data_IF_895242471413
#
_entry.id   IF_895242471413
#
_cell.length_a   1.000
_cell.length_b   1.000
_cell.length_c   1.000
_cell.angle_alpha   90.00
_cell.angle_beta   90.00
_cell.angle_gamma   90.00
#
_symmetry.space_group_name_H-M   'P 1'
#
loop_
_entity.id
_entity.type
_entity.pdbx_description
1 polymer ?
#
# COMPACT_ATOMS: atom_id res chain seq x y z
N UNK A 1 -12.57 7.54 -2.44
CA UNK A 1 -11.86 8.42 -1.41
C UNK A 1 -10.52 9.21 -2.65
N UNK A 2 -10.79 10.66 -2.87
CA UNK A 2 -9.83 11.19 -3.32
C UNK A 2 -8.36 11.05 -2.79
N UNK A 3 -7.28 11.00 -2.96
CA UNK A 3 -5.74 10.69 -3.32
C UNK A 3 -5.17 12.16 -2.11
N UNK A 4 -5.09 11.95 -1.13
CA UNK A 4 -4.24 13.05 -0.41
C UNK A 4 -2.77 12.88 0.08
N UNK A 5 -2.17 13.53 0.21
CA UNK A 5 -0.65 13.58 1.45
C UNK A 5 0.18 12.79 0.09
N UNK A 6 0.35 11.63 0.94
CA UNK A 6 2.02 11.41 0.26
C UNK A 6 1.29 10.76 -1.01
N UNK A 7 0.30 9.58 -0.56
CA UNK A 7 -0.63 8.94 -2.19
C UNK A 7 -0.44 9.70 -2.90
N UNK A 8 -0.77 10.80 -2.70
CA UNK A 8 -0.69 11.96 -4.31
C UNK A 8 0.56 12.58 -4.51
N UNK A 9 1.10 12.61 -3.81
CA UNK A 9 2.33 13.41 -4.37
C UNK A 9 3.45 12.11 -4.96
N UNK A 10 3.28 11.00 -4.68
CA UNK A 10 4.38 9.53 -5.12
C UNK A 10 3.70 9.43 -6.42
N UNK A 11 2.24 10.03 -6.31
CA UNK A 11 1.55 9.21 -7.86
C UNK A 11 1.33 8.27 -8.01
N UNK A 12 0.28 7.68 -6.63
CA UNK A 12 0.28 6.65 -6.17
C UNK A 12 -1.37 6.21 -7.04
N UNK A 13 -1.52 5.54 -7.96
CA UNK A 13 -2.92 4.90 -7.97
C UNK A 13 -3.59 3.81 -7.44
N UNK A 14 -4.44 3.92 -6.57
CA UNK A 14 -5.50 3.02 -6.24
C UNK A 14 -6.25 2.45 -6.91
N UNK A 15 -6.66 1.38 -7.30
CA UNK A 15 -7.84 1.23 -8.25
C UNK A 15 -9.03 0.50 -7.33
N UNK A 16 -9.85 1.05 -7.70
CA UNK A 16 -11.16 0.71 -7.20
C UNK A 16 -11.58 -0.95 -7.14
N UNK A 17 -11.93 -1.50 -5.93
CA UNK A 17 -11.83 -2.69 -5.24
C UNK A 17 -12.78 -3.40 -6.29
N UNK A 18 -11.96 -4.59 -6.59
CA UNK A 18 -13.00 -5.44 -7.68
C UNK A 18 -13.50 -6.59 -6.62
N UNK A 19 -12.67 -7.07 -5.32
CA UNK A 19 -13.16 -8.06 -4.64
C UNK A 19 -12.23 -8.11 -3.26
N UNK A 20 -13.56 -8.37 -2.04
CA UNK A 20 -12.78 -7.94 -1.22
C UNK A 20 -11.35 -8.50 -0.27
N UNK A 21 -10.94 -7.75 0.73
CA UNK A 21 -9.57 -8.66 0.88
C UNK A 21 -8.37 -8.29 -0.05
N UNK A 22 -8.48 -7.66 -1.35
CA UNK A 22 -7.74 -7.76 -2.47
C UNK A 22 -7.94 -5.77 -2.59
N UNK A 23 -6.40 -4.98 -3.13
CA UNK A 23 -6.45 -4.27 -3.21
C UNK A 23 -5.16 -4.12 -4.73
N UNK A 24 -5.64 -3.51 -5.44
CA UNK A 24 -4.77 -2.98 -6.66
C UNK A 24 -4.07 -1.70 -6.69
N UNK A 25 -2.70 -1.98 -7.37
CA UNK A 25 -2.74 -0.52 -7.26
C UNK A 25 -1.48 -0.09 -8.22
N UNK A 26 -0.99 1.00 -9.07
CA UNK A 26 -0.20 1.09 -10.04
C UNK A 26 0.76 2.61 -9.89
N UNK A 27 1.89 2.50 -10.32
CA UNK A 27 2.33 4.27 -10.76
C UNK A 27 3.98 4.25 -11.25
N UNK A 28 3.78 5.34 -12.24
CA UNK A 28 4.92 5.04 -13.03
C UNK A 28 6.07 6.15 -12.65
N UNK A 29 7.60 5.12 -12.50
CA UNK A 29 8.34 5.22 -11.64
C UNK A 29 8.82 6.67 -12.30
N UNK A 30 8.88 7.61 -11.50
CA UNK A 30 9.24 9.77 -12.35
C UNK A 30 10.71 10.11 -11.57
N UNK A 31 11.73 10.49 -11.51
CA UNK A 31 12.89 11.16 -11.06
C UNK A 31 12.39 11.35 -9.97
N UNK A 32 10.99 11.94 -9.62
CA UNK A 32 10.74 12.14 -8.23
C UNK A 32 10.94 11.36 -7.21
N UNK A 33 10.65 9.70 -7.42
CA UNK A 33 10.40 8.84 -6.71
C UNK A 33 11.60 7.90 -7.10
N UNK A 34 12.72 8.29 -7.35
CA UNK A 34 14.27 7.50 -7.64
C UNK A 34 14.94 7.82 -6.67
N UNK A 35 15.95 6.38 -6.84
CA UNK A 35 17.26 6.85 -6.12
C UNK A 35 17.53 7.49 -6.67
N UNK A 36 19.46 8.14 -6.02
CA UNK A 36 20.56 8.34 -7.31
C UNK A 36 20.83 7.81 -8.56
N UNK A 37 20.84 6.38 -8.50
CA UNK A 37 20.93 5.46 -9.77
C UNK A 37 20.44 5.68 -10.89
N UNK A 38 19.01 6.23 -10.96
CA UNK A 38 18.01 6.29 -11.58
C UNK A 38 16.39 5.32 -11.85
N UNK A 39 16.73 4.37 -10.52
CA UNK A 39 15.91 3.38 -10.15
C UNK A 39 15.14 3.73 -9.28
N UNK A 40 13.54 2.96 -8.83
CA UNK A 40 12.62 3.35 -8.48
C UNK A 40 13.47 3.11 -6.34
N UNK A 41 13.23 4.08 -5.77
CA UNK A 41 13.82 3.86 -4.55
C UNK A 41 12.89 2.76 -3.54
N UNK A 42 13.34 2.44 -2.79
CA UNK A 42 12.69 1.53 -1.87
C UNK A 42 11.99 1.98 -1.09
N UNK A 43 12.12 3.16 -0.65
CA UNK A 43 11.34 4.01 0.40
C UNK A 43 10.18 4.10 -0.63
N UNK A 44 9.86 4.26 -1.83
CA UNK A 44 8.26 4.45 -2.40
C UNK A 44 7.90 3.10 -2.41
N UNK A 45 8.77 2.46 -2.61
CA UNK A 45 8.32 1.12 -3.01
C UNK A 45 7.50 0.49 -1.41
N UNK A 46 8.02 1.03 -0.10
CA UNK A 46 7.72 0.82 0.86
C UNK A 46 6.47 1.66 1.10
N UNK A 47 6.42 2.58 0.96
CA UNK A 47 5.30 3.72 0.79
C UNK A 47 3.97 3.13 0.07
N UNK A 48 4.06 2.88 -1.06
CA UNK A 48 3.24 1.94 -1.44
C UNK A 48 2.40 0.74 -0.78
N UNK A 49 3.53 -0.08 -0.47
CA UNK A 49 2.66 -1.09 0.12
C UNK A 49 1.97 -0.67 1.56
N UNK A 50 2.59 -0.20 2.63
CA UNK A 50 1.74 0.26 3.58
C UNK A 50 0.70 0.84 2.82
N UNK A 51 0.31 2.16 2.20
CA UNK A 51 -0.63 3.00 1.75
C UNK A 51 -1.25 2.07 0.85
N UNK A 52 -1.34 1.04 0.07
CA UNK A 52 -2.45 -0.24 0.06
C UNK A 52 -3.02 -1.18 1.03
N UNK A 53 -2.17 -1.23 1.80
CA UNK A 53 -2.91 -2.43 3.06
C UNK A 53 -3.74 -1.38 3.93
N UNK A 54 -3.25 0.26 4.01
CA UNK A 54 -4.31 1.10 4.72
C UNK A 54 -5.44 1.12 4.43
N UNK A 55 -5.50 1.02 2.76
CA UNK A 55 -6.40 0.94 2.16
C UNK A 55 -7.79 0.22 2.06
N UNK A 56 -7.29 -1.23 1.90
CA UNK A 56 -7.75 -2.51 2.24
C UNK A 56 -8.38 -2.76 3.58
N UNK A 57 -7.53 -2.54 4.50
CA UNK A 57 -7.88 -2.17 6.08
C UNK A 57 -9.45 -1.03 5.78
N UNK A 58 -8.91 -0.11 5.43
CA UNK A 58 -10.71 0.83 5.80
C UNK A 58 -11.64 0.57 4.59
N UNK A 59 -11.21 -0.13 4.01
CA UNK A 59 -12.67 -0.83 3.01
C UNK A 59 -13.26 -1.81 3.79
N UNK A 60 -12.11 -2.47 4.41
CA UNK A 60 -13.04 -3.73 5.40
C UNK A 60 -13.55 -3.69 6.79
N UNK A 61 -12.79 -2.51 7.52
CA UNK A 61 -13.26 -2.44 8.87
C UNK A 61 -14.49 -0.86 8.70
N UNK A 62 -14.62 -0.25 7.65
CA UNK A 62 -15.75 0.84 7.54
C UNK A 62 -15.21 2.25 8.15
N UNK A 63 -16.17 2.90 7.69
CA UNK A 63 -15.63 4.68 7.92
C UNK A 63 -15.55 4.72 9.84
N UNK A 64 -15.99 4.06 10.59
CA UNK A 64 -15.61 4.49 11.46
C UNK A 64 -14.34 3.67 12.34
N UNK A 65 -13.11 3.02 11.43
CA UNK A 65 -12.50 2.63 11.81
C UNK A 65 -11.20 3.36 11.60
N UNK A 66 -10.55 3.54 11.91
CA UNK A 66 -9.22 4.27 11.32
C UNK A 66 -7.64 3.39 11.73
N UNK A 67 -7.71 2.60 10.65
CA UNK A 67 -6.21 1.86 10.15
C UNK A 67 -4.91 2.49 10.19
N UNK A 68 -4.24 1.91 11.29
CA UNK A 68 -2.66 2.47 11.41
C UNK A 68 -1.83 1.68 11.15
N UNK A 69 -0.92 2.10 10.39
CA UNK A 69 0.30 0.88 10.06
C UNK A 69 1.56 0.66 11.48
N UNK A 70 1.82 -0.14 11.71
CA UNK A 70 2.29 -0.56 13.36
C UNK A 70 3.69 -1.37 12.26
N UNK A 71 3.86 -1.77 11.57
CA UNK A 71 5.07 -2.61 10.85
C UNK A 71 4.63 -2.70 9.26
N UNK A 72 6.00 -2.29 8.58
CA UNK A 72 6.02 -2.58 7.27
C UNK A 72 7.31 -3.22 6.84
N UNK A 73 7.11 -4.55 6.66
CA UNK A 73 8.54 -5.18 6.13
C UNK A 73 8.54 -5.87 4.59
N UNK A 74 9.65 -5.73 3.95
CA UNK A 74 9.85 -5.52 2.94
C UNK A 74 11.13 -6.18 2.57
N UNK A 75 11.05 -6.79 0.93
CA UNK A 75 12.40 -7.53 0.11
C UNK A 75 12.59 -6.63 -1.05
N UNK A 76 13.03 -5.87 -1.21
CA UNK A 76 13.34 -5.09 -2.53
C UNK A 76 14.13 -6.38 -3.42
N UNK A 77 13.79 -6.48 -4.11
CA UNK A 77 14.13 -7.89 -5.32
C UNK A 77 14.69 -7.82 -6.77
N UNK A 78 13.71 -6.53 -7.11
CA UNK A 78 14.09 -6.35 -8.51
C UNK A 78 14.37 -4.87 -9.03
N UNK A 79 15.40 -4.10 -9.68
CA UNK A 79 15.54 -2.57 -9.61
C UNK A 79 14.18 -2.13 -11.12
N UNK A 80 13.82 -1.07 -10.86
CA UNK A 80 12.94 -0.82 -11.88
C UNK A 80 13.07 1.04 -12.48
N UNK A 81 13.47 0.94 -13.40
CA UNK A 81 14.19 2.36 -13.66
C UNK A 81 13.46 3.37 -13.87
N UNK A 82 13.67 4.96 -14.14
CA UNK A 82 12.95 6.04 -13.99
C UNK A 82 12.29 5.71 -15.74
N UNK A 83 10.26 6.18 -15.82
CA UNK A 83 9.88 6.06 -17.28
C UNK A 83 8.94 4.08 -16.50
N UNK A 84 9.71 3.42 -15.66
CA UNK A 84 8.76 2.53 -15.67
C UNK A 84 8.02 2.12 -14.77
N UNK A 85 6.48 1.43 -15.46
CA UNK A 85 5.04 0.90 -14.66
C UNK A 85 5.55 -0.42 -13.62
N UNK A 86 4.98 0.39 -12.24
CA UNK A 86 5.22 -0.69 -11.15
C UNK A 86 3.12 -0.91 -11.23
N UNK A 87 3.04 -2.50 -11.13
CA UNK A 87 1.38 -2.63 -10.89
C UNK A 87 1.52 -3.41 -9.11
N UNK A 88 0.96 -3.74 -8.42
CA UNK A 88 1.02 -3.94 -7.29
C UNK A 88 -0.61 -4.68 -6.83
N UNK A 89 -0.41 -5.58 -5.99
CA UNK A 89 -1.18 -6.04 -5.51
C UNK A 89 -1.11 -6.79 -4.05
N UNK A 90 -2.30 -6.44 -2.90
CA UNK A 90 -2.05 -6.60 -1.90
C UNK A 90 -3.33 -7.80 -1.45
N UNK A 91 -3.15 -8.22 -0.23
CA UNK A 91 -4.16 -9.52 -0.22
C UNK A 91 -4.19 -10.03 1.38
N UNK A 92 -5.29 -9.89 1.75
CA UNK A 92 -5.54 -9.88 3.19
C UNK A 92 -5.34 -11.33 3.82
N UNK A 93 -4.25 -11.28 5.02
CA UNK A 93 -4.03 -12.38 5.22
C UNK A 93 -4.94 -12.78 6.62
N UNK A 94 -5.28 -11.61 7.16
CA UNK A 94 -5.89 -11.79 8.60
C UNK A 94 -6.58 -10.20 8.35
N UNK A 95 -8.09 -10.42 8.89
CA UNK A 95 -8.82 -8.86 9.43
C UNK A 95 -9.64 -9.43 10.53
N UNK A 96 -8.70 -9.65 11.24
CA UNK A 96 -9.34 -9.71 13.00
C UNK A 96 -9.62 -7.85 13.19
N UNK A 97 -10.56 -7.87 14.39
CA UNK A 97 -11.38 -7.41 14.95
C UNK A 97 -10.49 -6.00 15.36
N UNK A 98 -9.25 -5.87 15.84
CA UNK A 98 -8.08 -5.03 16.17
C UNK A 98 -6.80 -5.36 15.10
N UNK A 99 -6.57 -6.15 14.30
CA UNK A 99 -5.22 -6.17 13.69
C UNK A 99 -5.28 -6.93 12.74
N UNK A 100 -5.06 -5.98 11.39
CA UNK A 100 -4.82 -6.84 10.00
C UNK A 100 -3.89 -6.93 9.77
N UNK A 101 -3.14 -8.23 8.57
CA UNK A 101 -1.92 -8.42 8.21
C UNK A 101 -2.50 -8.67 7.18
N UNK A 102 -1.28 -8.17 6.21
CA UNK A 102 -1.32 -7.95 4.26
C UNK A 102 0.16 -8.41 4.18
N UNK A 103 -0.34 -9.15 3.01
CA UNK A 103 0.27 -9.16 2.36
C UNK A 103 0.61 -8.46 0.93
N UNK A 104 2.08 -7.78 0.13
CA UNK A 104 1.65 -6.85 -0.75
C UNK A 104 2.83 -6.87 -1.92
N UNK A 105 2.63 -7.79 -2.72
CA UNK A 105 3.76 -7.37 -4.34
C UNK A 105 3.72 -6.68 -5.29
N UNK A 106 4.63 -6.22 -5.68
CA UNK A 106 4.64 -5.20 -6.45
C UNK A 106 5.87 -5.70 -7.79
N UNK A 107 4.86 -5.50 -8.81
CA UNK A 107 5.55 -6.11 -10.18
C UNK A 107 5.85 -5.50 -11.62
N UNK A 108 7.17 -5.77 -11.99
CA UNK A 108 7.10 -4.58 -13.48
C UNK A 108 6.14 -4.84 -14.72
N UNK A 109 6.83 -4.56 -15.61
CA UNK A 109 6.39 -4.00 -16.69
C UNK A 109 6.01 -5.95 -17.04
N UNK A 110 7.34 -6.77 -17.28
CA UNK A 110 7.54 -7.79 -17.42
C UNK A 110 6.43 -8.86 -16.91
N UNK A 111 6.17 -8.76 -15.74
CA UNK A 111 5.01 -9.11 -14.80
C UNK A 111 6.27 -10.04 -13.34
N UNK A 112 8.02 -9.01 -13.65
CA UNK A 112 8.56 -9.88 -12.64
C UNK A 112 7.94 -9.41 -11.28
N UNK A 113 8.71 -10.08 -9.90
CA UNK A 113 8.07 -9.85 -9.07
C UNK A 113 9.32 -8.19 -8.50
N UNK A 114 9.07 -7.35 -8.14
CA UNK A 114 10.08 -6.07 -7.72
C UNK A 114 10.19 -5.98 -5.97
N UNK A 115 9.06 -6.12 -5.53
CA UNK A 115 9.24 -5.85 -4.13
C UNK A 115 7.86 -7.06 -3.47
N UNK A 116 8.63 -7.65 -2.28
CA UNK A 116 7.41 -8.30 -1.63
C UNK A 116 7.38 -7.80 -0.24
N UNK A 117 6.22 -7.62 0.51
CA UNK A 117 6.03 -6.76 1.82
C UNK A 117 5.19 -7.52 2.32
N UNK A 118 5.20 -7.01 3.75
CA UNK A 118 4.13 -7.75 4.85
C UNK A 118 3.82 -6.59 6.31
N UNK A 119 2.53 -6.08 5.86
CA UNK A 119 2.59 -5.06 6.70
C UNK A 119 0.97 -5.43 7.72
N UNK A 120 1.46 -4.98 8.88
CA UNK A 120 0.61 -5.19 10.25
C UNK A 120 -0.09 -3.69 10.03
N UNK A 121 -1.53 -3.81 10.45
CA UNK A 121 -2.41 -2.14 10.53
C UNK A 121 -3.00 -2.69 11.90
N UNK A 122 -2.55 -1.78 13.31
CA UNK A 122 -3.92 -2.32 13.78
C UNK A 122 -5.40 -1.25 13.85
N UNK A 123 -6.16 -1.92 13.98
CA UNK A 123 -7.40 -1.07 13.69
C UNK A 123 -8.24 -0.16 14.84
N UNK A 124 -7.98 1.28 15.04
CA UNK A 124 -8.68 2.05 15.84
C UNK A 124 -10.24 2.25 15.46
N UNK A 125 -10.82 2.21 16.58
CA UNK A 125 -12.26 2.78 16.63
C UNK A 125 -12.80 3.66 17.11
N UNK A 126 -13.40 4.55 16.21
CA UNK A 126 -13.93 5.90 16.75
C UNK A 126 -14.54 5.40 17.99
N UNK A 127 -14.37 6.74 19.10
CA UNK A 127 -15.39 5.87 20.57
C UNK A 127 -16.77 6.85 20.16
N UNK A 128 -17.87 6.75 21.07
CA UNK A 128 -19.39 7.43 20.83
C UNK A 128 -19.24 8.07 21.46
N UNK A 129 -20.20 9.05 21.29
CA UNK A 129 -20.23 10.68 21.97
C UNK A 129 -20.14 10.26 23.86
N UNK A 130 -20.99 8.98 23.76
CA UNK A 130 -20.80 8.75 25.27
C UNK A 130 -19.24 8.22 26.10
N UNK A 131 -18.59 7.95 25.28
CA UNK A 131 -17.33 7.31 25.57
C UNK A 131 -16.38 8.55 25.49
N UNK A 132 -16.70 10.15 24.99
CA UNK A 132 -15.71 10.81 24.94
C UNK A 132 -16.02 11.82 26.60
#
# INVERSE_FOLDING_TARGET
>A
MAAVGLQKTLGFEILPEVKPGEVEARFTVTEAVAQPYGYCSGGTMLALEETMAGAGSRRIAGEDAMPLGINVSANHVKAVPVGGLVTARATALRTGYRLHVWNVDLFDEAGDLVSTARVTNVIKRRKTAEEH
#
